data_IF_171172772075
#
_entry.id   IF_171172772075
#
_cell.length_a   1.000
_cell.length_b   1.000
_cell.length_c   1.000
_cell.angle_alpha   90.00
_cell.angle_beta   90.00
_cell.angle_gamma   90.00
#
_symmetry.space_group_name_H-M   'P 1'
#
loop_
_entity.id
_entity.type
_entity.pdbx_description
1 polymer ?
#
# COMPACT_ATOMS: atom_id res chain seq x y z
N UNK A 1 -7.63 -3.83 -0.70
CA UNK A 1 -6.20 -3.60 -0.94
C UNK A 1 -5.18 -3.94 -1.70
N UNK A 2 -4.49 -3.27 -2.52
CA UNK A 2 -3.86 -4.21 -3.98
C UNK A 2 -2.16 -3.22 -3.89
N UNK A 3 -1.32 -4.55 -3.61
CA UNK A 3 0.14 -3.96 -3.91
C UNK A 3 0.25 -3.63 -5.11
N UNK A 4 1.07 -2.89 -5.85
CA UNK A 4 1.82 -2.72 -6.92
C UNK A 4 3.11 -2.22 -6.95
N UNK A 5 4.22 -2.64 -7.61
CA UNK A 5 5.28 -2.62 -7.54
C UNK A 5 5.80 -2.57 -9.31
N UNK A 6 7.34 -2.23 -9.67
CA UNK A 6 7.71 -2.34 -10.96
C UNK A 6 8.56 -3.80 -11.00
N UNK A 7 9.41 -4.56 -9.78
CA UNK A 7 9.92 -5.40 -9.78
C UNK A 7 8.96 -6.17 -9.40
N UNK A 8 9.04 -7.79 -9.39
CA UNK A 8 8.56 -9.05 -9.08
C UNK A 8 9.21 -9.17 -7.96
N UNK A 9 9.93 -9.20 -7.76
CA UNK A 9 10.39 -9.00 -6.34
C UNK A 9 9.82 -8.36 -5.09
N UNK A 10 10.02 -7.26 -5.45
CA UNK A 10 8.89 -6.15 -4.43
C UNK A 10 8.06 -6.58 -4.33
N UNK A 11 7.11 -6.67 -5.61
CA UNK A 11 5.35 -6.96 -5.60
C UNK A 11 4.85 -8.23 -4.65
N UNK A 12 6.30 -9.46 -4.86
CA UNK A 12 5.75 -10.72 -3.77
C UNK A 12 6.31 -10.08 -2.59
N UNK A 13 7.09 -9.42 -1.66
CA UNK A 13 7.27 -9.21 -0.54
C UNK A 13 6.16 -8.14 -0.34
N UNK A 14 6.30 -6.97 -0.83
CA UNK A 14 5.07 -5.83 -0.28
C UNK A 14 4.09 -7.41 -0.24
N UNK A 15 3.01 -7.98 -1.15
CA UNK A 15 2.19 -9.22 -0.75
C UNK A 15 1.86 -10.00 0.21
N UNK A 16 3.05 -10.25 0.31
CA UNK A 16 3.27 -11.45 1.73
C UNK A 16 3.57 -10.28 2.88
N UNK A 17 4.07 -9.27 3.04
CA UNK A 17 3.81 -8.70 3.97
C UNK A 17 2.44 -8.09 4.34
N UNK A 18 1.96 -7.40 3.14
CA UNK A 18 0.50 -7.30 3.51
C UNK A 18 -0.79 -8.38 3.58
N UNK A 19 -0.54 -9.45 3.56
CA UNK A 19 -1.04 -10.93 4.13
C UNK A 19 -0.55 -10.71 5.54
N UNK A 20 0.23 -11.13 5.75
CA UNK A 20 0.75 -11.29 7.15
C UNK A 20 0.04 -9.85 8.46
N UNK A 21 0.06 -8.68 7.44
CA UNK A 21 -0.55 -7.79 8.35
C UNK A 21 -1.69 -7.57 8.22
N UNK A 22 -2.81 -8.74 7.64
CA UNK A 22 -4.46 -8.70 7.43
C UNK A 22 -4.60 -10.12 8.23
N UNK A 23 -3.47 -11.02 8.55
CA UNK A 23 -4.08 -12.01 9.63
C UNK A 23 -3.83 -11.47 10.93
N UNK A 24 -3.05 -10.43 11.27
CA UNK A 24 -3.30 -9.79 12.66
C UNK A 24 -4.09 -8.75 12.62
N UNK A 25 -5.11 -9.11 11.86
CA UNK A 25 -6.45 -8.27 12.09
C UNK A 25 -6.21 -6.72 12.22
N UNK A 26 -5.12 -6.32 11.51
CA UNK A 26 -5.16 -4.74 11.38
C UNK A 26 -6.09 -3.95 10.49
N UNK A 27 -6.50 -4.94 9.48
CA UNK A 27 -7.41 -4.28 8.27
C UNK A 27 -8.77 -5.27 7.91
N UNK A 28 -9.83 -5.51 7.87
CA UNK A 28 -11.30 -5.90 7.40
C UNK A 28 -11.10 -6.22 5.95
N UNK A 29 -11.52 -7.67 5.61
CA UNK A 29 -11.04 -8.60 4.97
C UNK A 29 -12.36 -8.59 3.70
N UNK A 30 -12.04 -7.52 3.33
CA UNK A 30 -13.10 -7.61 1.61
C UNK A 30 -11.63 -7.68 0.86
N UNK A 31 -12.03 -8.57 0.05
CA UNK A 31 -11.35 -8.64 -1.12
C UNK A 31 -11.07 -7.72 -1.90
N UNK A 32 -9.68 -7.23 -2.20
CA UNK A 32 -9.88 -6.42 -3.42
C UNK A 32 -10.31 -7.15 -4.43
N UNK A 33 -11.05 -6.44 -4.82
CA UNK A 33 -12.01 -6.28 -6.48
C UNK A 33 -10.75 -5.55 -7.36
N UNK A 34 -9.74 -5.28 -7.04
CA UNK A 34 -9.15 -4.54 -7.96
C UNK A 34 -7.89 -5.20 -8.09
N UNK A 35 -7.83 -5.40 -9.74
CA UNK A 35 -7.08 -6.11 -10.41
C UNK A 35 -5.25 -5.11 -10.90
N UNK A 36 -4.31 -5.92 -9.92
CA UNK A 36 -2.95 -5.08 -10.58
C UNK A 36 -3.00 -4.94 -11.85
N UNK A 37 -3.40 -5.28 -13.06
CA UNK A 37 -3.48 -5.15 -14.65
C UNK A 37 -4.11 -3.99 -14.51
N UNK A 38 -5.04 -3.29 -14.06
CA UNK A 38 -5.81 -1.83 -14.20
C UNK A 38 -4.39 -0.75 -14.26
N UNK A 39 -3.61 -0.79 -13.47
CA UNK A 39 -1.95 -0.22 -13.37
C UNK A 39 -1.34 -0.45 -13.62
N UNK A 40 -0.84 -1.12 -14.77
CA UNK A 40 0.03 -1.61 -15.40
C UNK A 40 1.08 -0.38 -16.42
N UNK A 41 -0.42 0.55 -17.02
CA UNK A 41 -0.18 1.09 -17.47
C UNK A 41 0.73 2.72 -16.59
N UNK A 42 0.50 2.50 -15.24
CA UNK A 42 1.00 3.87 -14.53
C UNK A 42 2.47 3.37 -13.67
N UNK A 43 2.93 2.28 -14.17
CA UNK A 43 4.01 1.44 -13.60
C UNK A 43 5.07 2.25 -14.64
N UNK A 44 5.10 2.52 -15.58
CA UNK A 44 5.63 3.38 -16.94
C UNK A 44 6.59 4.28 -16.78
N UNK A 45 6.54 5.52 -16.15
CA UNK A 45 6.62 6.88 -15.93
C UNK A 45 7.18 6.44 -14.63
N UNK A 46 8.51 6.93 -14.16
CA UNK A 46 8.69 7.17 -13.11
C UNK A 46 8.98 8.40 -12.21
N UNK A 47 8.44 8.61 -10.98
CA UNK A 47 7.87 9.76 -10.24
C UNK A 47 6.69 10.52 -10.16
N UNK A 48 5.95 9.55 -11.48
CA UNK A 48 4.43 9.90 -12.06
C UNK A 48 2.86 9.11 -11.68
N UNK A 49 4.07 7.71 -10.77
CA UNK A 49 3.19 6.71 -10.36
C UNK A 49 1.65 7.08 -9.84
N UNK A 50 2.58 7.73 -8.45
CA UNK A 50 0.89 8.24 -7.59
C UNK A 50 -0.44 8.73 -8.21
N UNK A 51 0.23 9.78 -8.88
CA UNK A 51 -0.80 10.59 -9.95
C UNK A 51 -1.76 9.66 -10.86
N UNK A 52 -0.93 8.56 -11.62
CA UNK A 52 -1.44 8.22 -12.50
C UNK A 52 -2.33 6.95 -11.69
N UNK A 53 -2.24 6.69 -10.54
CA UNK A 53 -3.01 5.31 -9.77
C UNK A 53 -4.19 6.37 -9.48
N UNK A 54 -4.09 7.29 -8.77
CA UNK A 54 -5.41 8.38 -8.63
C UNK A 54 -6.13 9.22 -9.87
N UNK A 55 -5.91 9.06 -10.86
CA UNK A 55 -6.34 8.88 -12.48
C UNK A 55 -7.15 8.10 -12.39
N UNK A 56 -6.58 6.67 -12.65
CA UNK A 56 -6.90 5.52 -13.14
C UNK A 56 -8.15 4.96 -12.77
N UNK A 57 -9.15 4.59 -13.68
CA UNK A 57 -10.36 4.55 -13.51
C UNK A 57 -10.68 3.32 -12.97
N UNK A 58 -12.19 3.13 -12.88
CA UNK A 58 -12.97 1.92 -12.19
C UNK A 58 -12.07 1.30 -10.47
N UNK A 59 -11.37 1.72 -9.99
CA UNK A 59 -10.95 1.03 -8.84
C UNK A 59 -12.20 1.97 -7.91
N UNK A 60 -11.86 3.38 -7.96
CA UNK A 60 -12.75 4.26 -7.27
C UNK A 60 -14.28 4.30 -7.19
N UNK A 61 -14.86 3.57 -8.27
CA UNK A 61 -16.48 3.44 -8.65
C UNK A 61 -16.99 2.36 -7.58
N UNK A 62 -16.02 1.71 -7.14
CA UNK A 62 -16.35 0.58 -6.13
C UNK A 62 -16.52 0.62 -4.49
N UNK A 63 -16.79 1.90 -4.00
CA UNK A 63 -17.28 2.57 -2.90
C UNK A 63 -16.44 2.31 -1.21
N UNK A 64 -15.89 1.24 -1.35
CA UNK A 64 -15.06 0.60 -0.47
C UNK A 64 -13.88 1.13 -0.27
N UNK A 65 -13.50 1.44 0.87
CA UNK A 65 -11.56 1.78 1.46
C UNK A 65 -11.06 1.32 1.08
N UNK A 66 -10.68 1.41 -0.48
CA UNK A 66 -9.52 1.29 -1.26
C UNK A 66 -8.25 2.00 -1.44
N UNK A 67 -7.29 1.05 -0.55
CA UNK A 67 -5.97 1.45 -0.60
C UNK A 67 -4.90 1.06 -1.75
N UNK A 68 -4.44 1.40 -2.50
CA UNK A 68 -3.18 1.19 -3.60
C UNK A 68 -2.36 1.18 -2.76
N UNK A 69 -1.47 0.10 -2.59
CA UNK A 69 0.00 0.32 -2.22
C UNK A 69 1.16 0.25 -3.46
N UNK A 70 2.07 1.05 -3.27
CA UNK A 70 3.02 1.15 -4.43
C UNK A 70 4.30 1.10 -3.78
N UNK A 71 4.77 -0.28 -4.07
CA UNK A 71 6.13 -0.41 -3.49
C UNK A 71 6.74 -0.80 -4.12
N UNK A 72 8.24 -0.08 -3.69
CA UNK A 72 9.67 -0.41 -4.24
C UNK A 72 10.78 -0.33 -3.32
N UNK A 73 11.83 -0.87 -4.00
CA UNK A 73 12.75 -1.75 -2.87
C UNK A 73 12.41 -3.08 -1.96
N UNK A 74 13.58 -3.54 -2.26
CA UNK A 74 13.62 -5.22 -1.03
C UNK A 74 14.95 -5.30 -0.75
N UNK A 75 15.59 -5.47 0.17
CA UNK A 75 14.56 -5.96 1.22
C UNK A 75 14.08 -4.69 2.60
N UNK A 76 14.57 -3.38 2.23
CA UNK A 76 14.07 -2.54 2.88
C UNK A 76 12.81 -1.48 1.92
N UNK A 77 11.51 -1.51 2.30
CA UNK A 77 10.42 -1.62 1.37
C UNK A 77 10.11 0.12 1.28
N UNK A 78 9.90 0.77 0.87
CA UNK A 78 9.02 2.08 0.14
C UNK A 78 8.00 1.92 0.09
N UNK A 79 6.83 2.13 0.95
CA UNK A 79 5.63 2.58 0.22
C UNK A 79 5.12 3.62 0.30
N UNK A 80 4.35 4.05 -0.79
CA UNK A 80 3.23 5.40 -0.93
C UNK A 80 1.66 4.15 -1.13
N UNK A 81 1.16 4.47 0.19
CA UNK A 81 -0.32 3.97 0.39
C UNK A 81 -1.63 5.21 -0.28
N UNK A 82 -1.88 5.34 -1.40
CA UNK A 82 -2.75 6.10 -1.98
C UNK A 82 -4.47 5.50 -1.94
N UNK A 83 -5.08 6.47 -1.34
CA UNK A 83 -6.09 6.10 -1.57
C UNK A 83 -6.99 7.22 -2.85
N UNK A 84 -8.81 7.24 -2.47
CA UNK A 84 -9.48 7.51 -3.66
C UNK A 84 -9.56 8.69 -3.98
N UNK A 85 -8.98 9.35 -3.12
CA UNK A 85 -9.20 10.82 -3.35
C UNK A 85 -8.17 11.67 -4.58
N UNK A 86 -8.45 12.73 -4.86
CA UNK A 86 -7.83 13.19 -5.98
C UNK A 86 -6.60 13.38 -5.86
N UNK A 87 -6.20 14.17 -4.61
CA UNK A 87 -4.58 14.38 -4.06
C UNK A 87 -4.73 13.38 -2.49
N UNK A 88 -3.14 13.57 -2.32
CA UNK A 88 -3.28 13.06 -1.21
C UNK A 88 -3.64 14.09 -0.36
N UNK A 89 -4.39 13.75 1.28
CA UNK A 89 -5.02 15.02 1.69
C UNK A 89 -3.84 14.78 3.20
N UNK A 90 -3.19 13.32 3.50
CA UNK A 90 -1.84 13.57 4.49
C UNK A 90 -0.42 13.19 3.68
N UNK A 91 0.06 13.94 2.90
CA UNK A 91 0.79 13.15 2.18
C UNK A 91 2.23 12.41 2.64
N UNK A 92 2.54 12.80 4.07
CA UNK A 92 3.85 12.64 4.94
C UNK A 92 3.52 11.36 5.48
N UNK A 93 2.02 10.89 5.45
CA UNK A 93 1.45 9.99 6.63
C UNK A 93 1.22 8.72 5.33
N UNK A 94 1.34 8.97 4.13
CA UNK A 94 1.71 8.13 3.21
C UNK A 94 2.59 7.42 2.63
N UNK A 95 3.77 7.71 3.01
CA UNK A 95 4.51 7.85 2.77
C UNK A 95 5.36 6.97 3.97
N UNK A 96 5.90 5.62 4.01
CA UNK A 96 6.72 4.88 4.69
C UNK A 96 7.93 3.89 4.51
N UNK A 97 9.08 3.65 5.21
CA UNK A 97 9.68 2.80 4.74
C UNK A 97 9.99 1.70 5.83
N UNK A 98 10.48 0.35 5.31
CA UNK A 98 9.44 -0.31 6.38
C UNK A 98 10.71 -1.38 5.98
N UNK A 99 11.51 -1.93 6.70
CA UNK A 99 12.89 -3.32 6.68
C UNK A 99 11.44 -4.15 6.68
N UNK A 100 11.75 -5.07 5.95
CA UNK A 100 10.61 -6.18 5.90
C UNK A 100 11.00 -7.45 6.97
N UNK A 101 12.63 -7.76 6.72
CA UNK A 101 13.32 -8.41 7.95
C UNK A 101 12.99 -8.23 8.95
N UNK A 102 12.92 -6.99 9.82
CA UNK A 102 12.97 -6.58 11.25
C UNK A 102 11.64 -6.40 11.25
N UNK A 103 10.61 -6.24 10.23
CA UNK A 103 8.87 -6.28 10.33
C UNK A 103 8.42 -8.06 10.39
N UNK A 104 9.01 -8.86 10.16
CA UNK A 104 8.77 -10.27 10.12
C UNK A 104 9.37 -10.92 11.37
N UNK A 105 10.35 -10.72 11.50
CA UNK A 105 11.21 -11.41 11.95
C UNK A 105 12.49 -11.46 13.15
N UNK A 106 12.38 -9.74 13.31
CA UNK A 106 12.90 -8.89 14.52
C UNK A 106 12.33 -8.67 15.71
N UNK A 107 13.09 -8.41 16.63
CA UNK A 107 12.40 -8.59 17.99
C UNK A 107 10.91 -7.77 18.51
N UNK A 108 9.91 -8.19 19.20
CA UNK A 108 8.73 -8.19 19.22
C UNK A 108 8.37 -6.73 19.05
N UNK A 109 9.04 -5.87 19.77
CA UNK A 109 9.44 -4.16 19.71
C UNK A 109 8.90 -4.33 18.04
N UNK A 110 10.34 -4.15 17.76
CA UNK A 110 10.03 -4.09 16.36
C UNK A 110 9.11 -4.41 15.23
N UNK A 111 9.04 -5.20 15.51
CA UNK A 111 7.65 -6.07 14.55
C UNK A 111 6.93 -5.18 14.43
N UNK A 112 6.61 -4.81 16.16
CA UNK A 112 5.12 -4.13 16.09
C UNK A 112 5.43 -2.82 15.62
N UNK A 113 5.91 -2.09 15.76
CA UNK A 113 6.52 -0.75 15.59
C UNK A 113 6.62 -0.47 14.28
N UNK A 114 7.30 -1.44 13.23
CA UNK A 114 6.89 -0.99 11.81
C UNK A 114 5.82 -2.16 11.23
N UNK A 115 4.92 -2.60 12.13
CA UNK A 115 3.38 -3.08 11.52
C UNK A 115 2.87 -1.94 11.46
N UNK A 116 2.91 -1.38 13.00
CA UNK A 116 2.15 -0.13 12.99
C UNK A 116 2.30 1.42 11.97
N UNK A 117 3.63 1.37 11.32
CA UNK A 117 3.88 2.61 10.37
C UNK A 117 3.11 1.78 9.06
N UNK A 118 3.08 0.32 9.13
CA UNK A 118 2.58 0.43 7.61
C UNK A 118 1.56 0.58 7.67
N UNK A 119 0.50 0.41 8.73
CA UNK A 119 -0.42 0.22 8.68
C UNK A 119 -1.54 1.53 9.15
N UNK A 120 -0.68 2.52 9.69
CA UNK A 120 -0.53 4.19 9.84
C UNK A 120 -0.54 4.66 8.68
N UNK A 121 0.61 4.23 7.39
CA UNK A 121 0.66 4.67 5.95
C UNK A 121 -0.74 3.81 5.09
N UNK A 122 -1.35 2.78 5.70
CA UNK A 122 -2.84 2.46 4.89
C UNK A 122 -4.06 3.24 5.62
N UNK A 123 -4.26 3.41 6.83
CA UNK A 123 -4.89 4.07 7.47
C UNK A 123 -5.09 5.77 6.74
N UNK A 124 -3.97 6.48 6.61
CA UNK A 124 -3.81 7.53 6.14
C UNK A 124 -4.41 7.79 4.94
N UNK A 125 -4.39 6.46 4.00
CA UNK A 125 -5.24 6.45 2.68
C UNK A 125 -6.39 6.38 2.59
N UNK A 126 -6.96 5.22 3.70
CA UNK A 126 -7.75 5.03 3.53
C UNK A 126 -9.03 6.03 4.05
N UNK A 127 -8.63 6.41 4.91
CA UNK A 127 -9.16 8.10 5.22
C UNK A 127 -9.67 9.23 4.45
N UNK A 128 -9.16 9.44 3.29
CA UNK A 128 -9.49 9.89 2.19
C UNK A 128 -10.60 9.15 1.17
N UNK A 129 -11.15 8.18 2.02
CA UNK A 129 -12.32 7.46 1.13
C UNK A 129 -13.78 8.04 2.17
N UNK A 130 -13.68 8.99 3.16
CA UNK A 130 -14.54 8.79 3.81
C UNK A 130 -15.07 7.94 4.80
N UNK A 131 -14.38 7.53 5.51
CA UNK A 131 -14.03 6.00 6.54
C UNK A 131 -14.00 6.51 8.24
#
# INVERSE_FOLDING_TARGET
MTVIAHESEDQAAGEAFLTLLREHGWFANAASIIEREAFRNCMTEKGKQAACIRKAGGWKKNGRAAVVVLASGTPVQNWTCIGVAAAASAPDGQTVSIDLREAMFGTPKQRLELRNQASACIMAAASESGW
#
